data_IF_115235237879
#
_entry.id   IF_115235237879
#
_cell.length_a   1.000
_cell.length_b   1.000
_cell.length_c   1.000
_cell.angle_alpha   90.00
_cell.angle_beta   90.00
_cell.angle_gamma   90.00
#
_symmetry.space_group_name_H-M   'P 1'
#
loop_
_entity.id
_entity.type
_entity.pdbx_description
1 polymer ?
#
# COMPACT_ATOMS: atom_id res chain seq x y z
N UNK A 1 -19.03 -3.56 0.40
CA UNK A 1 -19.81 -2.10 0.25
C UNK A 1 -21.41 -2.24 -0.01
N UNK A 2 -21.98 -1.61 0.37
CA UNK A 2 -23.67 -1.81 0.16
C UNK A 2 -23.76 -0.77 -0.84
N UNK A 3 -25.20 -1.08 -1.01
CA UNK A 3 -25.62 -0.19 -2.85
C UNK A 3 -26.27 1.18 -2.23
N UNK A 4 -26.14 1.55 -1.24
CA UNK A 4 -26.67 2.96 -0.73
C UNK A 4 -24.96 3.55 -0.94
N UNK A 5 -23.96 2.97 -0.53
CA UNK A 5 -22.54 3.72 -0.67
C UNK A 5 -22.21 3.92 -1.87
N UNK A 6 -22.37 2.84 -2.70
CA UNK A 6 -21.91 2.37 -4.37
C UNK A 6 -23.18 3.45 -5.10
N UNK A 7 -24.21 4.23 -4.70
CA UNK A 7 -25.12 5.00 -5.61
C UNK A 7 -24.26 6.20 -5.29
N UNK A 8 -23.52 6.87 -4.06
CA UNK A 8 -23.05 8.04 -3.73
C UNK A 8 -21.71 7.88 -4.39
N UNK A 9 -20.21 6.67 -5.16
CA UNK A 9 -19.56 6.87 -5.51
C UNK A 9 -20.23 6.60 -6.96
N UNK A 10 -21.00 6.48 -7.62
CA UNK A 10 -21.92 6.85 -9.04
C UNK A 10 -22.22 8.17 -8.82
N UNK A 11 -23.05 9.01 -7.96
CA UNK A 11 -23.00 10.25 -7.91
C UNK A 11 -21.76 11.43 -7.94
N UNK A 12 -20.70 10.75 -7.72
CA UNK A 12 -19.51 11.79 -7.84
C UNK A 12 -18.81 11.26 -9.27
N UNK A 13 -19.03 10.41 -9.69
CA UNK A 13 -18.52 10.09 -11.46
C UNK A 13 -19.61 11.37 -12.39
N UNK A 14 -21.17 10.87 -11.56
CA UNK A 14 -21.96 11.51 -12.56
C UNK A 14 -21.61 12.84 -12.68
N UNK A 15 -21.32 13.24 -11.53
CA UNK A 15 -20.97 15.22 -10.88
C UNK A 15 -20.19 15.71 -12.08
N UNK A 16 -18.67 14.53 -12.20
CA UNK A 16 -17.65 15.07 -13.23
C UNK A 16 -18.24 14.73 -14.64
N UNK A 17 -18.50 13.80 -15.41
CA UNK A 17 -18.30 13.39 -16.04
C UNK A 17 -19.85 13.55 -16.68
N UNK A 18 -21.01 13.64 -15.94
CA UNK A 18 -22.19 13.78 -16.49
C UNK A 18 -23.07 12.84 -17.37
N UNK A 19 -23.45 13.25 -18.39
CA UNK A 19 -24.49 11.91 -18.97
C UNK A 19 -23.59 10.78 -19.58
N UNK A 20 -21.84 10.45 -19.42
CA UNK A 20 -21.56 9.56 -19.81
C UNK A 20 -21.54 8.09 -18.51
N UNK A 21 -21.69 9.10 -17.65
CA UNK A 21 -22.44 8.32 -16.21
C UNK A 21 -24.01 8.46 -16.16
N UNK A 22 -24.54 6.71 -16.39
CA UNK A 22 -25.67 6.62 -15.87
C UNK A 22 -25.68 5.75 -14.52
N UNK A 23 -26.53 6.61 -13.78
CA UNK A 23 -26.95 6.07 -12.30
C UNK A 23 -28.12 5.26 -12.23
N UNK A 24 -27.78 4.12 -12.48
CA UNK A 24 -29.36 3.45 -12.14
C UNK A 24 -28.78 2.24 -10.89
N UNK A 25 -30.11 1.31 -10.61
CA UNK A 25 -30.04 0.85 -9.64
C UNK A 25 -29.53 -0.82 -9.75
N UNK A 26 -29.10 -1.19 -10.89
CA UNK A 26 -28.63 -2.38 -11.83
C UNK A 26 -27.43 -2.33 -11.68
N UNK A 27 -26.45 -1.09 -12.45
CA UNK A 27 -25.56 -0.74 -12.07
C UNK A 27 -24.97 -0.80 -10.29
N UNK A 28 -25.68 -0.67 -9.62
CA UNK A 28 -25.33 0.26 -8.19
C UNK A 28 -25.01 -1.57 -7.95
N UNK A 29 -25.69 -2.62 -7.70
CA UNK A 29 -25.98 -3.64 -7.73
C UNK A 29 -25.15 -4.39 -7.91
N UNK A 30 -24.19 -4.25 -9.80
CA UNK A 30 -23.51 -4.87 -9.84
C UNK A 30 -22.30 -4.27 -9.09
N UNK A 31 -21.77 -3.33 -9.31
CA UNK A 31 -20.71 -2.29 -8.00
C UNK A 31 -20.62 -3.24 -6.89
N UNK A 32 -21.74 -3.23 -6.42
CA UNK A 32 -21.68 -4.03 -4.72
C UNK A 32 -21.39 -5.56 -5.21
N UNK A 33 -21.36 -5.48 -5.69
CA UNK A 33 -20.88 -7.14 -5.73
C UNK A 33 -19.46 -7.35 -6.29
N UNK A 34 -18.58 -6.49 -7.47
CA UNK A 34 -17.75 -6.45 -7.60
C UNK A 34 -16.81 -5.88 -5.86
N UNK A 35 -17.47 -4.67 -5.35
CA UNK A 35 -16.75 -4.14 -4.25
C UNK A 35 -17.37 -4.39 -2.99
N UNK A 36 -17.65 -5.89 -2.83
CA UNK A 36 -18.56 -6.37 -1.43
C UNK A 36 -17.51 -6.48 -0.62
N UNK A 37 -15.67 -6.21 -0.83
CA UNK A 37 -14.85 -6.53 0.42
C UNK A 37 -14.49 -5.38 0.53
N UNK A 38 -14.71 -3.99 -0.12
CA UNK A 38 -14.33 -3.03 0.39
C UNK A 38 -15.14 -2.16 1.28
N UNK A 39 -14.44 -1.15 1.95
CA UNK A 39 -15.12 -0.17 2.66
C UNK A 39 -15.31 1.03 1.93
N UNK A 40 -16.60 1.70 2.23
CA UNK A 40 -16.86 3.49 1.33
C UNK A 40 -15.65 4.02 1.65
N UNK A 41 -14.84 3.95 2.55
CA UNK A 41 -13.46 4.95 2.82
C UNK A 41 -12.50 4.96 1.87
N UNK A 42 -12.33 3.40 1.81
CA UNK A 42 -11.45 2.68 0.40
C UNK A 42 -12.09 3.27 -1.08
N UNK A 43 -13.10 2.99 -1.21
CA UNK A 43 -13.96 3.28 -2.58
C UNK A 43 -13.79 4.78 -3.07
N UNK A 44 -14.15 5.52 -1.87
CA UNK A 44 -13.89 6.83 -1.82
C UNK A 44 -12.93 7.72 -2.39
N UNK A 45 -11.68 7.28 -1.99
CA UNK A 45 -10.11 7.42 -2.40
C UNK A 45 -9.65 6.92 -3.55
N UNK A 46 -10.19 5.30 -3.82
CA UNK A 46 -9.55 5.24 -4.96
C UNK A 46 -10.46 5.98 -6.12
N UNK A 47 -12.11 6.27 -5.92
CA UNK A 47 -12.45 7.83 -7.09
C UNK A 47 -11.67 8.78 -6.80
N UNK A 48 -11.16 9.00 -5.76
CA UNK A 48 -10.68 11.17 -5.81
C UNK A 48 -9.43 10.82 -6.79
N UNK A 49 -8.40 9.84 -6.45
CA UNK A 49 -7.33 9.04 -6.84
C UNK A 49 -7.41 9.21 -8.68
N UNK A 50 -8.62 7.85 -9.12
CA UNK A 50 -8.99 8.21 -10.52
C UNK A 50 -9.11 9.73 -11.05
N UNK A 51 -9.86 10.40 -10.64
CA UNK A 51 -10.55 11.82 -10.74
C UNK A 51 -9.62 12.64 -10.76
N UNK A 52 -7.95 12.60 -9.75
CA UNK A 52 -6.75 13.41 -10.20
C UNK A 52 -6.13 13.03 -11.62
N UNK A 53 -5.98 12.13 -12.25
CA UNK A 53 -5.66 11.80 -13.54
C UNK A 53 -6.28 12.53 -14.61
N UNK A 54 -5.80 12.90 -15.60
CA UNK A 54 -6.02 13.16 -16.89
C UNK A 54 -6.43 12.30 -17.56
N UNK A 55 -7.69 11.90 -17.36
CA UNK A 55 -9.08 10.91 -18.05
C UNK A 55 -10.14 11.32 -18.88
N UNK A 56 -10.38 10.88 -20.07
CA UNK A 56 -11.12 10.85 -20.83
C UNK A 56 -12.70 10.29 -20.43
N UNK A 57 -12.61 9.42 -20.07
CA UNK A 57 -13.70 8.64 -20.08
C UNK A 57 -14.02 8.50 -18.29
N UNK A 58 -15.05 7.67 -18.18
CA UNK A 58 -15.27 7.55 -16.79
C UNK A 58 -14.63 6.31 -16.15
N UNK A 59 -14.07 6.27 -15.03
CA UNK A 59 -13.47 4.77 -14.70
C UNK A 59 -14.46 3.68 -14.30
N UNK A 60 -14.27 2.52 -14.38
CA UNK A 60 -15.17 1.42 -14.53
C UNK A 60 -14.84 0.83 -13.31
N UNK A 61 -15.78 0.21 -12.63
CA UNK A 61 -15.73 -0.39 -11.61
C UNK A 61 -14.38 -1.61 -11.40
N UNK A 62 -14.31 -1.83 -12.35
CA UNK A 62 -12.49 -3.09 -12.51
C UNK A 62 -11.71 -2.03 -11.97
N UNK A 63 -11.41 -0.79 -12.40
CA UNK A 63 -10.28 0.17 -12.41
C UNK A 63 -10.44 0.73 -10.71
N UNK A 64 -11.59 1.13 -10.54
CA UNK A 64 -12.08 1.51 -8.63
C UNK A 64 -11.21 0.46 -8.34
N UNK A 65 -11.54 -0.95 -8.18
CA UNK A 65 -11.44 -2.19 -7.58
C UNK A 65 -9.71 -2.57 -7.72
N UNK A 66 -9.11 -2.20 -8.72
CA UNK A 66 -7.47 -2.23 -8.75
C UNK A 66 -7.16 -0.87 -8.15
N UNK A 67 -7.51 -0.02 -7.98
CA UNK A 67 -7.05 1.16 -7.19
C UNK A 67 -7.40 1.06 -5.52
N UNK A 68 -8.58 0.10 -5.17
CA UNK A 68 -8.86 0.05 -4.00
C UNK A 68 -7.20 -0.81 -3.65
N UNK A 69 -7.40 -2.21 -4.53
CA UNK A 69 -6.20 -3.17 -3.99
C UNK A 69 -5.22 -2.30 -4.35
N UNK A 70 -4.40 -1.59 -5.03
CA UNK A 70 -3.35 -0.88 -5.07
C UNK A 70 -3.22 -0.03 -3.62
N UNK A 71 -4.27 0.44 -3.08
CA UNK A 71 -3.74 1.40 -1.68
C UNK A 71 -3.92 0.57 -0.97
N UNK A 72 -4.61 -0.76 -0.53
CA UNK A 72 -4.29 -1.46 0.80
C UNK A 72 -2.84 -2.21 0.48
N UNK A 73 -2.29 -2.65 -0.57
CA UNK A 73 -0.95 -2.52 -1.04
C UNK A 73 0.01 -1.82 -0.51
N UNK A 74 -0.39 -0.80 -0.14
CA UNK A 74 0.34 0.66 -0.16
C UNK A 74 0.86 0.65 -1.41
N UNK A 75 1.45 2.23 -1.70
CA UNK A 75 2.67 2.28 -2.40
C UNK A 75 3.66 1.34 -2.02
N UNK A 76 3.86 0.26 -2.94
CA UNK A 76 4.86 -0.67 -3.16
C UNK A 76 5.90 0.73 -2.95
N UNK A 77 7.16 0.89 -2.28
CA UNK A 77 8.15 1.43 -2.22
C UNK A 77 8.92 0.65 -3.73
N UNK A 78 8.80 0.91 -4.70
CA UNK A 78 8.82 0.33 -6.27
C UNK A 78 10.50 -0.44 -5.14
N UNK A 79 10.57 -1.78 -4.94
CA UNK A 79 11.94 -2.58 -4.20
C UNK A 79 13.07 -2.54 -5.13
N UNK A 80 12.62 -2.29 -6.71
CA UNK A 80 13.63 -1.72 -7.48
C UNK A 80 14.20 -0.94 -7.81
N UNK A 81 13.28 0.75 -7.63
CA UNK A 81 13.80 1.90 -6.98
C UNK A 81 14.70 1.90 -5.71
N UNK A 82 14.53 1.55 -4.58
CA UNK A 82 14.48 1.11 -3.44
C UNK A 82 16.86 0.46 -3.64
N UNK A 83 16.30 -0.71 -4.35
CA UNK A 83 17.34 -1.44 -4.90
C UNK A 83 18.80 -0.41 -5.74
N UNK A 84 18.01 0.43 -6.55
CA UNK A 84 18.87 1.15 -7.43
C UNK A 84 19.44 2.14 -5.78
N UNK A 85 19.03 2.85 -4.98
CA UNK A 85 19.61 3.36 -3.62
C UNK A 85 20.70 2.95 -3.68
N UNK A 86 20.23 1.18 -2.98
CA UNK A 86 21.54 0.41 -2.33
C UNK A 86 22.38 -0.04 -3.22
N UNK A 87 22.51 -0.12 -4.69
CA UNK A 87 23.62 0.14 -5.68
C UNK A 87 24.38 0.84 -5.60
N UNK A 88 23.72 2.45 -5.69
CA UNK A 88 24.34 3.37 -5.58
C UNK A 88 25.17 4.00 -4.29
N UNK A 89 24.65 3.66 -3.17
CA UNK A 89 25.03 3.99 -1.70
C UNK A 89 26.12 2.68 -1.21
N UNK A 90 26.25 1.43 -2.23
CA UNK A 90 27.08 0.50 -2.00
C UNK A 90 28.27 0.87 -3.04
N UNK A 91 28.56 1.23 -3.89
CA UNK A 91 29.39 1.80 -4.88
C UNK A 91 30.15 2.37 -4.20
N UNK A 92 29.85 3.43 -3.01
CA UNK A 92 30.73 4.25 -2.04
C UNK A 92 30.87 4.09 -0.90
N UNK A 93 30.66 2.60 -0.84
CA UNK A 93 30.16 2.28 0.96
C UNK A 93 31.65 1.58 1.61
N UNK A 94 32.90 0.95 0.81
CA UNK A 94 34.15 1.03 1.27
C UNK A 94 34.50 1.32 2.28
N UNK A 95 34.68 2.59 2.18
CA UNK A 95 35.31 3.30 3.23
C UNK A 95 34.18 4.08 4.45
N UNK A 96 32.64 4.48 3.74
CA UNK A 96 31.78 5.31 4.13
C UNK A 96 30.33 4.62 4.37
N UNK A 97 30.56 3.22 4.31
CA UNK A 97 29.29 2.51 4.64
C UNK A 97 27.97 2.68 5.39
N UNK A 98 28.98 3.38 6.65
CA UNK A 98 27.60 3.64 7.84
C UNK A 98 26.74 5.06 7.43
N UNK A 99 27.57 6.17 7.37
CA UNK A 99 26.93 7.18 6.37
C UNK A 99 26.22 7.24 5.61
N UNK A 100 26.39 6.08 4.20
CA UNK A 100 25.88 5.72 3.07
C UNK A 100 24.42 4.95 3.35
N UNK A 101 24.75 4.09 4.75
CA UNK A 101 23.84 3.06 5.14
C UNK A 101 22.44 4.17 5.65
N UNK A 102 23.27 5.11 6.51
CA UNK A 102 21.97 6.10 7.32
C UNK A 102 21.61 7.03 5.95
N UNK A 103 22.23 7.12 5.41
CA UNK A 103 21.29 8.38 3.67
C UNK A 103 19.91 7.09 3.26
N UNK A 104 19.95 5.90 3.57
CA UNK A 104 18.84 4.98 2.78
C UNK A 104 17.78 4.94 3.96
N UNK A 105 16.76 4.86 3.09
CA UNK A 105 15.11 4.83 3.91
C UNK A 105 15.78 3.69 4.77
N UNK A 106 14.51 3.28 5.91
CA UNK A 106 14.86 2.46 6.79
C UNK A 106 14.69 1.17 6.34
N UNK A 107 13.50 1.01 5.53
CA UNK A 107 13.21 -0.26 5.34
C UNK A 107 13.76 -0.61 4.11
N UNK A 108 15.04 -0.02 3.70
CA UNK A 108 16.19 -0.53 2.60
C UNK A 108 17.12 -0.98 3.36
N UNK A 109 17.30 0.11 4.00
CA UNK A 109 18.52 -0.52 5.08
C UNK A 109 18.54 -1.48 6.27
N UNK A 110 17.06 -1.70 6.72
CA UNK A 110 16.64 -3.31 7.21
C UNK A 110 16.81 -4.24 6.31
N UNK A 111 16.05 -4.05 5.17
CA UNK A 111 16.34 -5.04 4.52
C UNK A 111 17.85 -5.47 3.55
N UNK A 112 18.71 -4.65 3.79
CA UNK A 112 19.95 -5.17 3.07
C UNK A 112 20.57 -4.85 4.72
N UNK A 113 20.43 -5.02 5.75
CA UNK A 113 21.34 -5.62 6.69
C UNK A 113 21.96 -4.45 7.06
N UNK A 114 21.84 -3.29 6.88
CA UNK A 114 22.98 -2.00 7.49
C UNK A 114 23.80 -1.61 6.57
N UNK A 115 25.13 -1.37 7.46
CA UNK A 115 26.32 -1.02 6.87
C UNK A 115 27.09 -2.17 6.12
N UNK A 116 27.02 -3.33 7.02
CA UNK A 116 27.77 -4.66 6.92
C UNK A 116 27.39 -5.00 5.53
N UNK A 117 25.93 -5.24 5.46
CA UNK A 117 24.97 -5.75 4.20
C UNK A 117 25.41 -4.63 2.94
N UNK A 118 25.07 -3.25 2.87
CA UNK A 118 26.19 -2.72 2.36
C UNK A 118 27.65 -2.61 1.53
N UNK A 119 28.30 -3.20 2.69
CA UNK A 119 29.91 -3.41 2.28
C UNK A 119 29.63 -4.46 1.10
N UNK A 120 28.93 -5.30 1.23
CA UNK A 120 28.55 -7.09 0.69
C UNK A 120 28.34 -6.53 -0.44
N UNK A 121 27.39 -5.77 -0.61
CA UNK A 121 26.69 -5.11 -1.98
C UNK A 121 27.93 -4.26 -2.88
N UNK A 122 28.99 -3.89 -1.81
CA UNK A 122 29.94 -3.03 -2.96
C UNK A 122 30.99 -4.10 -3.20
N UNK A 123 31.15 -5.18 -2.54
CA UNK A 123 32.05 -6.20 -2.36
C UNK A 123 31.79 -7.32 -3.41
N UNK A 124 30.75 -7.34 -3.69
CA UNK A 124 29.97 -8.83 -4.53
C UNK A 124 30.58 -8.94 -5.88
N UNK A 125 30.73 -10.06 -6.20
CA UNK A 125 30.53 -10.70 -7.56
C UNK A 125 28.91 -10.40 -8.05
N UNK A 126 29.10 -10.49 -9.91
CA UNK A 126 27.78 -10.68 -10.41
C UNK A 126 26.55 -11.43 -9.86
N UNK A 127 27.13 -12.38 -9.62
CA UNK A 127 26.39 -13.79 -8.95
C UNK A 127 25.77 -13.18 -7.62
N UNK A 128 26.81 -13.09 -7.02
CA UNK A 128 26.59 -12.68 -5.49
C UNK A 128 25.97 -11.55 -5.38
N UNK A 129 25.90 -10.33 -6.29
CA UNK A 129 24.90 -9.67 -6.55
C UNK A 129 23.06 -9.80 -6.84
N UNK A 130 23.16 -10.91 -7.90
CA UNK A 130 21.69 -11.26 -7.72
C UNK A 130 21.46 -12.32 -7.05
N UNK A 131 21.86 -12.73 -5.75
CA UNK A 131 21.42 -13.41 -4.95
C UNK A 131 21.24 -12.55 -3.60
N UNK A 132 22.34 -11.76 -3.26
CA UNK A 132 22.03 -10.46 -2.55
C UNK A 132 20.30 -9.67 -3.17
N UNK A 133 20.19 -9.49 -4.06
CA UNK A 133 19.18 -8.81 -4.55
C UNK A 133 17.74 -9.89 -4.45
N UNK A 134 17.92 -10.45 -4.97
CA UNK A 134 16.02 -11.77 -4.42
C UNK A 134 16.55 -11.56 -2.49
N UNK A 135 17.43 -11.76 -2.15
CA UNK A 135 17.11 -11.39 -0.68
C UNK A 135 16.94 -10.11 0.10
N UNK A 136 17.39 -9.20 -0.63
CA UNK A 136 16.74 -7.77 -0.50
C UNK A 136 15.28 -7.91 -0.68
N UNK A 137 14.73 -8.05 -2.14
CA UNK A 137 13.34 -8.27 -2.21
C UNK A 137 12.63 -8.90 -1.14
N UNK A 138 13.36 -10.40 -1.11
CA UNK A 138 12.28 -10.78 0.02
C UNK A 138 12.02 -10.62 1.41
N UNK A 139 12.86 -9.97 1.91
CA UNK A 139 13.12 -9.32 3.20
C UNK A 139 12.38 -7.83 3.19
N UNK A 140 12.25 -6.70 2.35
CA UNK A 140 11.75 -6.01 2.14
C UNK A 140 10.21 -5.75 2.02
N UNK A 141 9.85 -7.38 1.11
CA UNK A 141 8.20 -7.55 0.91
C UNK A 141 7.63 -8.21 2.43
N UNK A 142 8.42 -9.05 3.26
CA UNK A 142 7.97 -9.93 4.31
C UNK A 142 8.14 -8.30 5.67
N UNK A 143 8.77 -7.47 5.54
CA UNK A 143 8.91 -6.35 6.21
C UNK A 143 7.94 -5.17 6.00
N UNK A 144 7.23 -5.33 4.77
CA UNK A 144 5.81 -4.82 4.52
C UNK A 144 4.89 -5.37 5.03
N UNK A 145 4.64 -6.38 4.83
CA UNK A 145 3.58 -7.32 5.28
C UNK A 145 3.54 -7.44 7.04
N UNK A 146 4.54 -7.33 7.63
CA UNK A 146 4.62 -7.53 9.36
C UNK A 146 4.42 -6.15 9.87
N UNK A 147 4.48 -4.61 8.78
CA UNK A 147 4.30 -3.49 9.25
C UNK A 147 2.92 -3.53 9.10
N UNK A 148 2.43 -3.60 7.97
CA UNK A 148 0.45 -3.48 7.61
C UNK A 148 -0.10 -4.57 9.14
N UNK A 149 0.69 -5.39 9.36
CA UNK A 149 -0.03 -6.53 10.15
C UNK A 149 -0.16 -5.55 11.52
N UNK A 150 1.00 -5.35 12.28
CA UNK A 150 1.06 -4.36 13.01
C UNK A 150 0.06 -2.80 13.88
N UNK A 151 0.02 -2.16 12.16
CA UNK A 151 -0.95 -1.19 12.14
C UNK A 151 -1.72 -1.12 11.99
N UNK A 152 -2.35 -2.60 11.44
CA UNK A 152 -3.84 -2.92 11.30
C UNK A 152 -4.11 -3.10 12.69
N UNK A 153 -3.58 -3.77 13.10
CA UNK A 153 -3.82 -4.42 14.85
C UNK A 153 -3.55 -3.24 15.98
N UNK A 154 -2.89 -2.42 15.99
CA UNK A 154 -2.94 -1.05 16.43
C UNK A 154 -3.97 -0.17 16.01
N UNK A 155 -4.47 0.37 15.21
CA UNK A 155 -5.89 0.58 14.68
C UNK A 155 -7.36 -0.24 15.29
N UNK A 156 -7.22 -1.25 14.98
CA UNK A 156 -8.21 -2.14 15.51
C UNK A 156 -8.21 -2.19 16.96
N UNK A 157 -7.28 -2.21 18.08
CA UNK A 157 -6.60 -1.59 19.40
C UNK A 157 -7.52 -0.58 19.42
N UNK A 158 -7.29 0.57 18.96
CA UNK A 158 -7.62 2.03 18.97
C UNK A 158 -9.10 2.20 18.81
N UNK A 159 -9.41 1.32 18.28
CA UNK A 159 -10.85 1.08 17.53
C UNK A 159 -11.79 0.27 18.64
N UNK A 160 -10.96 -0.25 19.41
CA UNK A 160 -12.08 -1.10 20.30
C UNK A 160 -12.41 0.00 21.21
N UNK A 161 -14.13 0.19 21.07
CA UNK A 161 -14.38 0.82 22.69
C UNK A 161 -13.98 0.55 23.83
N UNK A 162 -13.93 1.89 24.77
CA UNK A 162 -13.42 0.77 26.58
C UNK A 162 -14.60 0.79 27.06
N UNK A 163 -14.79 -0.74 26.94
CA UNK A 163 -15.96 -1.03 27.30
C UNK A 163 -15.29 -1.33 29.11
N UNK A 164 -15.84 -0.38 29.70
CA UNK A 164 -15.28 -0.56 31.15
C UNK A 164 -16.72 -1.24 31.72
N UNK A 165 -16.28 -2.89 31.16
CA UNK A 165 -16.49 -4.13 32.02
C UNK A 165 -17.48 -3.57 33.58
N UNK A 166 -18.05 -3.11 33.96
CA UNK A 166 -18.22 -3.13 35.80
C UNK A 166 -19.09 -4.54 35.99
N UNK A 167 -18.33 -5.25 36.23
CA UNK A 167 -19.15 -6.92 36.66
C UNK A 167 -19.52 -5.92 37.86
N UNK A 168 -20.92 -6.24 37.60
CA UNK A 168 -21.84 -6.06 38.92
C UNK A 168 -21.88 -7.71 39.19
N UNK A 169 -21.38 -7.73 40.47
CA UNK A 169 -21.42 -9.07 41.26
C UNK A 169 -23.37 -9.78 41.39
N UNK A 170 -23.82 -10.43 41.01
CA UNK A 170 -25.17 -10.46 41.34
C UNK A 170 -24.65 -11.79 42.60
N UNK A 171 -25.33 -11.02 43.62
CA UNK A 171 -25.59 -11.89 44.59
C UNK A 171 -27.49 -11.95 45.35
#
# INVERSE_FOLDING_TARGET
MDVDHIKQLIMILKAEYGNKVIATEERARVWSVVLSHATYAEGELAVAELLSEARQFPPSVGEINQQILRNRQGEKLDWSELWDRVMAAGQNSIYNAEEQAAKLPEAARRAIGGAVGLKEVGLASPSDLAVIRAQFRQRLESGSAASQDRETKKAILKALPNINVKVKEIG
#
